data_IF_006980981796
#
_entry.id   IF_006980981796
#
_cell.length_a   1.000
_cell.length_b   1.000
_cell.length_c   1.000
_cell.angle_alpha   90.00
_cell.angle_beta   90.00
_cell.angle_gamma   90.00
#
_symmetry.space_group_name_H-M   'P 1'
#
loop_
_entity.id
_entity.type
_entity.pdbx_description
1 polymer ?
#
# COMPACT_ATOMS: atom_id res chain seq x y z
N UNK A 1 -42.11 -13.47 -11.88
CA UNK A 1 -40.80 -14.00 -11.87
C UNK A 1 -40.26 -14.91 -12.81
N UNK A 2 -39.99 -14.51 -13.81
CA UNK A 2 -39.68 -15.31 -15.22
C UNK A 2 -38.58 -16.38 -15.14
N UNK A 3 -38.66 -17.85 -15.81
CA UNK A 3 -37.33 -18.39 -15.56
C UNK A 3 -36.31 -18.02 -16.02
N UNK A 4 -35.85 -16.88 -16.43
CA UNK A 4 -34.75 -15.91 -17.00
C UNK A 4 -34.57 -15.33 -15.73
N UNK A 5 -35.11 -15.17 -15.02
CA UNK A 5 -34.69 -14.58 -13.38
C UNK A 5 -34.40 -15.18 -12.54
N UNK A 6 -34.79 -16.91 -12.31
CA UNK A 6 -34.15 -17.75 -11.81
C UNK A 6 -32.86 -18.26 -12.23
N UNK A 7 -32.65 -18.37 -13.63
CA UNK A 7 -31.49 -18.93 -14.36
C UNK A 7 -30.62 -17.47 -14.06
N UNK A 8 -30.56 -16.59 -13.77
CA UNK A 8 -29.59 -15.48 -13.87
C UNK A 8 -29.29 -15.59 -12.09
N UNK A 9 -30.33 -15.99 -10.97
CA UNK A 9 -29.89 -15.71 -10.09
C UNK A 9 -29.51 -17.13 -9.69
N UNK A 10 -29.09 -18.31 -10.46
CA UNK A 10 -28.29 -19.50 -10.39
C UNK A 10 -27.04 -19.56 -10.84
N UNK A 11 -26.75 -18.58 -11.48
CA UNK A 11 -25.63 -18.39 -12.52
C UNK A 11 -24.34 -17.57 -11.58
N UNK A 12 -25.08 -16.45 -10.51
CA UNK A 12 -24.30 -15.86 -9.22
C UNK A 12 -24.31 -16.07 -8.59
N UNK A 13 -24.38 -17.67 -8.17
CA UNK A 13 -24.03 -18.48 -6.59
C UNK A 13 -22.49 -18.12 -6.38
N UNK A 14 -21.97 -17.59 -5.40
CA UNK A 14 -20.17 -17.91 -5.41
C UNK A 14 -20.37 -19.55 -5.57
N UNK A 15 -19.36 -19.60 -6.44
CA UNK A 15 -18.69 -21.09 -6.59
C UNK A 15 -18.11 -21.51 -5.39
N UNK A 16 -18.90 -22.80 -4.20
CA UNK A 16 -18.64 -23.00 -3.03
C UNK A 16 -17.48 -23.14 -3.25
N UNK A 17 -16.48 -22.55 -2.33
CA UNK A 17 -14.79 -23.23 -1.84
C UNK A 17 -14.00 -22.77 -2.17
N UNK A 18 -14.51 -21.78 -3.30
CA UNK A 18 -13.02 -20.54 -3.93
C UNK A 18 -13.23 -19.18 -2.51
N UNK A 19 -11.71 -19.12 -2.07
CA UNK A 19 -11.44 -18.28 -1.13
C UNK A 19 -10.93 -17.15 -1.53
N UNK A 20 -11.32 -16.09 -0.76
CA UNK A 20 -11.53 -14.63 -1.13
C UNK A 20 -10.21 -13.60 -2.00
N UNK A 21 -10.44 -13.48 -3.00
CA UNK A 21 -9.44 -13.07 -3.96
C UNK A 21 -9.25 -11.21 -3.45
N UNK A 22 -9.84 -11.22 -2.83
CA UNK A 22 -9.11 -9.70 -2.10
C UNK A 22 -8.28 -10.30 -0.99
N UNK A 23 -8.60 -10.80 0.05
CA UNK A 23 -7.90 -11.76 1.02
C UNK A 23 -7.06 -12.09 0.85
N UNK A 24 -6.57 -12.83 -0.07
CA UNK A 24 -5.09 -13.52 -0.75
C UNK A 24 -4.69 -12.06 -1.41
N UNK A 25 -5.21 -11.24 -1.78
CA UNK A 25 -3.95 -9.93 -2.95
C UNK A 25 -3.51 -9.14 -1.62
N UNK A 26 -4.48 -9.05 -0.61
CA UNK A 26 -4.05 -8.40 1.08
C UNK A 26 -3.15 -9.29 1.74
N UNK A 27 -3.19 -10.54 1.49
CA UNK A 27 -2.43 -11.44 2.14
C UNK A 27 -0.94 -10.95 1.89
N UNK A 28 -0.59 -10.84 0.32
CA UNK A 28 0.49 -10.47 -0.45
C UNK A 28 1.03 -9.54 -0.09
N UNK A 29 0.11 -8.14 -0.19
CA UNK A 29 0.67 -7.21 -0.28
C UNK A 29 1.33 -7.02 1.42
N UNK A 30 0.56 -7.50 2.45
CA UNK A 30 1.12 -7.37 4.11
C UNK A 30 2.19 -7.98 4.02
N UNK A 31 2.11 -8.92 3.68
CA UNK A 31 3.56 -9.81 3.62
C UNK A 31 4.76 -9.54 2.92
N UNK A 32 4.41 -9.01 2.00
CA UNK A 32 6.08 -8.03 1.25
C UNK A 32 6.12 -7.02 1.94
N UNK A 33 5.14 -6.14 2.69
CA UNK A 33 5.02 -4.90 3.72
C UNK A 33 5.87 -5.43 4.66
N UNK A 34 5.49 -6.69 5.74
CA UNK A 34 6.31 -7.26 6.86
C UNK A 34 7.72 -7.81 5.89
N UNK A 35 8.12 -8.11 5.12
CA UNK A 35 9.69 -8.13 4.65
C UNK A 35 10.35 -7.33 4.99
N UNK A 36 9.68 -5.86 4.13
CA UNK A 36 10.44 -5.10 3.91
C UNK A 36 10.23 -4.03 5.29
N UNK A 37 9.85 -4.36 6.16
CA UNK A 37 9.89 -3.47 7.29
C UNK A 37 10.87 -4.12 8.42
N UNK A 38 10.76 -5.84 7.84
CA UNK A 38 12.10 -6.48 8.93
C UNK A 38 12.95 -6.42 8.63
N UNK A 39 13.32 -6.11 7.41
CA UNK A 39 15.06 -6.23 6.59
C UNK A 39 15.59 -4.76 6.07
N UNK A 40 14.57 -3.78 5.87
CA UNK A 40 15.51 -2.54 6.04
C UNK A 40 16.03 -1.91 6.27
N UNK A 41 17.36 -2.14 6.33
CA UNK A 41 17.75 -1.15 5.15
C UNK A 41 18.23 -2.34 4.00
N UNK A 42 17.93 -3.23 3.85
CA UNK A 42 18.58 -4.30 3.05
C UNK A 42 20.58 -4.05 2.93
N UNK A 43 21.28 -3.06 3.33
CA UNK A 43 22.54 -3.65 3.52
C UNK A 43 23.46 -3.91 4.90
N UNK A 44 24.74 -4.07 4.06
CA UNK A 44 25.49 -4.64 5.34
C UNK A 44 25.52 -6.36 5.45
N UNK A 45 24.83 -6.91 4.39
CA UNK A 45 24.30 -8.28 4.49
C UNK A 45 25.86 -9.21 4.57
N UNK A 46 25.80 -9.85 5.93
CA UNK A 46 27.00 -10.28 6.15
C UNK A 46 26.96 -11.63 7.23
N UNK A 47 27.95 -12.87 7.61
CA UNK A 47 27.97 -13.56 7.99
C UNK A 47 28.12 -13.00 9.78
N UNK A 48 27.62 -13.21 10.58
CA UNK A 48 27.87 -12.90 12.06
C UNK A 48 28.63 -13.60 12.50
N UNK A 49 28.51 -15.05 12.09
CA UNK A 49 29.03 -15.97 13.02
C UNK A 49 28.29 -16.59 14.30
N UNK A 50 27.12 -16.39 14.37
CA UNK A 50 26.56 -16.47 15.85
C UNK A 50 25.69 -17.75 14.93
N UNK A 51 25.26 -18.35 15.71
CA UNK A 51 24.34 -19.60 15.29
C UNK A 51 23.01 -18.89 15.30
N UNK A 52 22.24 -19.76 13.68
CA UNK A 52 20.88 -19.24 13.42
C UNK A 52 20.13 -18.87 13.87
N UNK A 53 19.46 -20.23 15.46
CA UNK A 53 18.63 -19.74 16.31
C UNK A 53 19.25 -19.40 17.85
N UNK A 54 20.64 -18.96 17.68
CA UNK A 54 20.59 -18.33 18.82
C UNK A 54 19.32 -17.40 19.81
N UNK A 55 18.83 -16.42 19.33
CA UNK A 55 17.62 -15.98 18.81
C UNK A 55 16.49 -17.02 20.34
N UNK A 56 16.31 -17.96 19.76
CA UNK A 56 16.19 -18.93 20.67
C UNK A 56 15.88 -19.05 22.14
N UNK A 57 17.11 -18.84 21.98
CA UNK A 57 17.48 -18.68 23.88
C UNK A 57 16.19 -18.04 24.34
N UNK A 58 16.33 -18.48 25.78
CA UNK A 58 15.34 -17.64 26.31
C UNK A 58 15.54 -16.67 27.19
N UNK A 59 16.71 -15.89 27.04
CA UNK A 59 17.47 -14.81 27.39
C UNK A 59 16.21 -13.42 27.12
N UNK A 60 16.35 -12.92 28.02
CA UNK A 60 15.65 -11.72 27.90
C UNK A 60 16.61 -10.56 27.26
N UNK A 61 16.14 -9.75 26.22
CA UNK A 61 16.95 -8.55 25.71
C UNK A 61 17.53 -7.65 26.67
N UNK A 62 18.64 -7.50 26.39
CA UNK A 62 19.20 -6.32 27.51
C UNK A 62 18.66 -4.93 26.97
N UNK A 63 18.00 -4.49 26.05
CA UNK A 63 17.04 -3.22 25.38
C UNK A 63 16.00 -3.69 24.83
N UNK A 64 14.81 -3.56 25.54
CA UNK A 64 13.13 -3.17 24.86
C UNK A 64 12.34 -2.57 25.22
N UNK A 65 11.07 -1.71 24.58
CA UNK A 65 10.51 -1.36 24.97
C UNK A 65 9.23 -1.25 24.97
N UNK A 66 8.34 -1.08 26.04
CA UNK A 66 6.55 -1.40 25.70
C UNK A 66 6.61 -1.51 24.14
N UNK A 67 6.67 -0.36 24.01
CA UNK A 67 6.68 0.28 22.33
C UNK A 67 6.63 -0.91 21.18
N UNK A 68 8.01 -1.30 21.54
CA UNK A 68 8.37 -1.91 20.63
C UNK A 68 7.71 -3.82 20.69
N UNK A 69 7.01 -4.14 21.91
CA UNK A 69 6.50 -4.96 21.70
C UNK A 69 4.65 -4.47 21.43
N UNK A 70 4.19 -3.76 21.55
CA UNK A 70 2.87 -2.82 21.43
C UNK A 70 3.11 -3.11 19.59
N UNK A 71 4.22 -2.12 19.12
CA UNK A 71 4.08 -2.33 17.38
C UNK A 71 4.00 -3.60 17.22
N UNK A 72 4.94 -4.63 17.12
CA UNK A 72 5.20 -6.01 16.94
C UNK A 72 3.75 -7.01 16.61
N UNK A 73 3.52 -6.73 18.52
CA UNK A 73 2.02 -7.23 18.65
C UNK A 73 0.33 -6.84 17.33
N UNK A 74 0.75 -5.68 17.55
CA UNK A 74 -0.21 -4.48 16.84
C UNK A 74 0.14 -4.73 15.21
N UNK A 75 1.56 -4.78 14.58
CA UNK A 75 1.80 -5.24 13.35
C UNK A 75 1.61 -6.68 12.95
N UNK A 76 1.40 -7.79 13.50
CA UNK A 76 0.68 -8.91 13.47
C UNK A 76 0.03 -9.15 13.53
N UNK A 77 -1.12 -8.47 14.14
CA UNK A 77 -2.54 -8.63 14.06
C UNK A 77 -3.28 -8.87 12.34
N UNK A 78 -3.06 -7.68 11.57
CA UNK A 78 -3.16 -7.77 10.47
C UNK A 78 -3.15 -9.26 9.91
N UNK A 79 -1.67 -9.71 9.78
CA UNK A 79 -1.21 -10.70 9.15
C UNK A 79 -2.41 -12.31 9.89
N UNK A 80 -2.25 -12.49 10.55
CA UNK A 80 -3.16 -13.32 11.19
C UNK A 80 -4.07 -13.15 10.90
N UNK A 81 -5.72 -11.61 10.51
CA UNK A 81 -6.45 -11.83 10.29
C UNK A 81 -6.54 -12.64 8.67
N UNK A 82 -6.10 -11.92 7.76
CA UNK A 82 -5.80 -11.94 6.87
C UNK A 82 -5.27 -13.25 5.95
N UNK A 83 -4.76 -14.38 7.21
CA UNK A 83 -4.18 -15.87 7.01
C UNK A 83 -5.79 -16.59 6.97
N UNK A 84 -6.36 -15.97 7.80
CA UNK A 84 -7.64 -17.01 8.37
C UNK A 84 -8.68 -16.32 6.64
N UNK A 85 -8.49 -15.18 6.69
CA UNK A 85 -9.58 -14.98 5.61
C UNK A 85 -9.08 -15.42 4.28
N UNK A 86 -8.05 -15.51 3.68
CA UNK A 86 -7.42 -16.21 3.03
C UNK A 86 -7.96 -17.35 2.90
N UNK A 87 -7.98 -18.35 3.74
CA UNK A 87 -8.26 -19.66 3.51
C UNK A 87 -9.84 -19.87 3.52
N UNK A 88 -10.60 -18.90 4.43
CA UNK A 88 -11.89 -19.45 4.29
C UNK A 88 -12.83 -19.44 2.86
N UNK A 89 -13.78 -20.01 2.88
CA UNK A 89 -14.57 -20.96 3.96
C UNK A 89 -13.84 -22.33 3.27
N UNK A 90 -12.94 -22.89 2.94
CA UNK A 90 -12.03 -24.34 3.09
C UNK A 90 -11.48 -24.28 4.26
N UNK A 91 -11.33 -24.00 5.42
CA UNK A 91 -10.53 -24.03 6.56
C UNK A 91 -11.58 -23.02 7.28
N UNK A 92 -11.84 -23.57 8.33
CA UNK A 92 -13.23 -22.42 9.49
C UNK A 92 -12.80 -22.66 10.56
N UNK A 93 -13.74 -22.05 12.03
CA UNK A 93 -13.08 -21.88 12.94
C UNK A 93 -11.84 -22.29 13.44
N UNK A 94 -11.20 -22.80 14.68
CA UNK A 94 -10.40 -23.77 15.48
C UNK A 94 -9.29 -23.55 14.24
N UNK A 95 -9.31 -25.14 13.49
CA UNK A 95 -8.87 -25.11 12.25
C UNK A 95 -7.79 -23.88 11.48
N UNK A 96 -8.88 -22.98 10.74
CA UNK A 96 -8.40 -21.86 10.35
C UNK A 96 -7.71 -21.07 10.92
N UNK A 97 -7.51 -20.85 12.68
CA UNK A 97 -6.88 -20.13 13.96
C UNK A 97 -5.31 -20.79 13.76
N UNK A 98 -5.37 -22.57 13.71
CA UNK A 98 -4.41 -23.07 14.07
C UNK A 98 -3.63 -23.21 13.27
N UNK A 99 -4.31 -23.05 11.56
CA UNK A 99 -3.27 -22.76 10.69
C UNK A 99 -2.77 -21.34 9.93
N UNK A 100 -3.75 -20.54 10.90
CA UNK A 100 -2.80 -19.14 10.66
C UNK A 100 -2.16 -18.64 11.73
N UNK A 101 -2.21 -19.13 12.79
CA UNK A 101 -1.12 -19.13 14.08
C UNK A 101 0.32 -19.79 13.73
N UNK A 102 0.02 -20.70 12.92
CA UNK A 102 1.08 -21.48 12.58
C UNK A 102 1.87 -20.78 11.28
N UNK A 103 1.61 -20.63 10.55
CA UNK A 103 2.05 -19.68 8.90
C UNK A 103 2.31 -18.36 9.67
N UNK A 104 2.10 -17.73 11.01
CA UNK A 104 2.43 -16.32 11.55
C UNK A 104 3.62 -17.12 12.35
N UNK A 105 4.32 -17.73 12.83
CA UNK A 105 5.01 -18.05 13.42
C UNK A 105 6.22 -18.54 12.53
N UNK A 106 5.80 -19.42 11.60
CA UNK A 106 6.93 -19.53 10.32
C UNK A 106 7.33 -17.69 9.81
N UNK A 107 6.13 -17.49 9.46
CA UNK A 107 6.71 -16.05 8.94
C UNK A 107 7.59 -15.13 9.81
N UNK A 108 7.14 -15.06 11.16
CA UNK A 108 8.26 -14.17 12.09
C UNK A 108 9.30 -14.98 12.58
N UNK A 109 9.46 -16.29 12.27
CA UNK A 109 10.66 -17.20 12.51
C UNK A 109 11.41 -16.64 11.43
N UNK A 110 11.17 -17.15 10.19
CA UNK A 110 12.01 -16.41 8.93
C UNK A 110 12.03 -15.26 9.18
N UNK A 111 11.62 -14.20 9.54
CA UNK A 111 11.89 -12.82 9.49
C UNK A 111 13.23 -12.51 10.41
N UNK A 112 13.37 -13.08 11.79
CA UNK A 112 13.89 -12.89 12.83
C UNK A 112 15.79 -14.38 12.37
N UNK A 113 15.41 -15.34 11.76
CA UNK A 113 16.36 -15.78 11.30
C UNK A 113 17.15 -14.90 9.99
N UNK A 114 16.50 -14.07 9.39
CA UNK A 114 17.21 -13.98 8.16
C UNK A 114 17.89 -12.16 8.58
N UNK A 115 17.49 -12.08 9.71
CA UNK A 115 18.21 -10.36 10.86
C UNK A 115 19.59 -11.22 11.30
N UNK A 116 19.75 -12.29 11.58
CA UNK A 116 20.97 -12.40 11.36
C UNK A 116 22.45 -12.17 11.02
N UNK A 117 22.18 -12.23 9.21
CA UNK A 117 22.83 -11.23 8.46
C UNK A 117 22.69 -10.20 8.64
N UNK A 118 21.45 -9.34 8.94
CA UNK A 118 21.96 -7.85 8.83
C UNK A 118 22.32 -6.81 10.03
N UNK A 119 23.83 -6.20 9.79
CA UNK A 119 24.22 -5.71 11.19
C UNK A 119 23.47 -4.98 11.64
N UNK A 120 22.45 -4.14 11.42
CA UNK A 120 21.16 -3.23 11.71
C UNK A 120 19.89 -3.70 12.85
N UNK A 121 20.25 -5.02 12.51
CA UNK A 121 19.17 -5.82 13.23
C UNK A 121 19.90 -6.67 14.79
N UNK A 122 18.86 -7.12 15.53
CA UNK A 122 19.01 -7.62 16.35
C UNK A 122 17.90 -8.99 16.55
N UNK A 123 17.98 -9.75 16.28
CA UNK A 123 16.98 -10.76 16.31
C UNK A 123 17.18 -11.12 17.57
N UNK A 124 15.60 -11.19 17.87
CA UNK A 124 15.02 -11.39 18.73
C UNK A 124 14.30 -12.49 19.44
N UNK A 125 13.94 -13.43 20.94
CA UNK A 125 13.07 -14.07 21.47
C UNK A 125 11.27 -13.39 21.83
N UNK A 126 12.16 -12.09 22.15
CA UNK A 126 10.51 -11.36 22.74
C UNK A 126 10.13 -11.12 21.26
N UNK A 127 10.68 -10.50 20.06
CA UNK A 127 9.93 -10.23 19.23
C UNK A 127 9.22 -11.14 18.57
N UNK A 128 9.90 -12.46 18.44
CA UNK A 128 9.30 -13.69 18.12
C UNK A 128 7.88 -13.95 19.07
N UNK A 129 7.75 -13.77 19.93
CA UNK A 129 6.53 -14.06 21.20
C UNK A 129 5.63 -13.13 20.56
N UNK A 130 5.94 -11.85 20.71
CA UNK A 130 5.02 -10.83 20.44
C UNK A 130 4.41 -10.71 19.23
N UNK A 131 5.55 -11.09 18.06
CA UNK A 131 4.78 -11.26 16.63
C UNK A 131 3.77 -12.35 16.65
N UNK A 132 4.06 -13.76 16.99
CA UNK A 132 3.09 -14.83 17.40
C UNK A 132 1.91 -14.34 18.23
N UNK A 133 1.93 -13.77 19.16
CA UNK A 133 0.72 -13.53 19.44
C UNK A 133 -0.19 -12.57 19.10
N UNK A 134 0.41 -11.26 18.36
CA UNK A 134 0.00 -10.56 17.46
C UNK A 134 -1.16 -11.35 16.48
N UNK A 135 -0.49 -12.40 15.47
CA UNK A 135 -0.75 -13.60 14.65
C UNK A 135 -1.61 -14.03 15.33
N UNK A 136 -1.73 -14.57 16.49
CA UNK A 136 -2.77 -15.09 16.77
C UNK A 136 -3.90 -14.57 17.35
N UNK A 137 -4.09 -13.16 18.27
CA UNK A 137 -4.83 -12.35 18.19
C UNK A 137 -5.94 -12.08 16.80
N UNK A 138 -5.23 -11.71 16.08
CA UNK A 138 -5.51 -11.44 14.34
C UNK A 138 -6.43 -12.72 13.95
N UNK A 139 -5.42 -14.10 14.29
CA UNK A 139 -6.68 -15.12 13.75
C UNK A 139 -7.88 -15.50 14.29
N UNK A 140 -7.46 -15.26 15.28
CA UNK A 140 -9.23 -15.02 16.46
C UNK A 140 -10.26 -14.45 15.82
N UNK A 141 -9.72 -13.31 15.70
CA UNK A 141 -10.76 -11.96 15.12
C UNK A 141 -11.25 -12.79 13.99
N UNK A 142 -10.03 -12.75 13.43
CA UNK A 142 -10.39 -13.12 11.44
C UNK A 142 -11.45 -14.55 11.46
N UNK A 143 -11.04 -15.24 12.50
CA UNK A 143 -11.96 -16.48 12.61
C UNK A 143 -13.58 -16.02 12.64
N UNK A 144 -13.90 -15.34 14.16
CA UNK A 144 -14.91 -14.85 14.35
C UNK A 144 -15.39 -13.59 13.22
N UNK A 145 -14.89 -12.66 12.60
CA UNK A 145 -15.33 -11.98 11.74
C UNK A 145 -15.28 -12.92 10.26
N UNK A 146 -14.85 -13.60 9.60
CA UNK A 146 -14.92 -14.37 8.68
C UNK A 146 -16.26 -14.70 8.19
N UNK A 147 -16.96 -15.28 8.81
CA UNK A 147 -18.34 -15.49 8.11
C UNK A 147 -19.63 -14.12 8.10
N UNK A 148 -19.19 -13.09 8.55
CA UNK A 148 -19.81 -11.78 8.61
C UNK A 148 -19.10 -11.11 7.62
N UNK A 149 -17.74 -10.76 7.45
CA UNK A 149 -17.42 -10.08 6.51
C UNK A 149 -17.53 -10.58 4.96
N UNK A 150 -17.75 -12.22 4.83
CA UNK A 150 -17.55 -12.59 3.41
C UNK A 150 -18.64 -13.65 2.89
N UNK A 151 -19.18 -14.42 3.84
CA UNK A 151 -21.01 -14.65 3.60
C UNK A 151 -21.76 -13.70 3.22
N UNK A 152 -22.30 -13.10 4.02
CA UNK A 152 -23.33 -12.35 4.16
C UNK A 152 -23.30 -11.35 4.22
N UNK A 153 -22.41 -10.28 4.66
CA UNK A 153 -22.43 -8.97 4.79
C UNK A 153 -22.45 -7.95 4.71
N UNK A 154 -23.17 -6.78 4.85
CA UNK A 154 -23.74 -5.47 4.01
C UNK A 154 -22.31 -5.06 3.74
N UNK A 155 -21.53 -4.93 3.76
CA UNK A 155 -19.92 -4.83 3.61
C UNK A 155 -20.13 -5.85 1.94
N UNK A 156 -19.96 -6.99 2.39
CA UNK A 156 -19.83 -8.12 0.68
C UNK A 156 -21.16 -7.36 -0.56
N UNK A 157 -22.22 -7.13 0.23
CA UNK A 157 -23.47 -6.49 -0.50
C UNK A 157 -23.29 -4.99 -1.49
N UNK A 158 -22.24 -4.56 -0.39
CA UNK A 158 -21.90 -3.32 -0.70
C UNK A 158 -21.09 -2.79 -1.36
N UNK A 159 -19.79 -3.89 -1.52
CA UNK A 159 -19.28 -4.40 -2.54
C UNK A 159 -19.50 -4.61 -3.85
N UNK A 160 -20.82 -5.80 -4.03
CA UNK A 160 -20.88 -6.16 -5.12
C UNK A 160 -21.64 -4.89 -5.63
N UNK A 161 -22.28 -3.74 -5.24
CA UNK A 161 -23.30 -2.91 -5.86
C UNK A 161 -22.41 -1.90 -6.12
N UNK A 162 -21.03 -1.49 -5.14
CA UNK A 162 -20.23 -0.27 -5.84
C UNK A 162 -19.06 -0.79 -6.76
N UNK A 163 -18.75 -1.77 -6.38
CA UNK A 163 -17.33 -2.45 -7.00
C UNK A 163 -17.92 -2.96 -8.43
N UNK A 164 -16.45 -3.51 -9.54
CA UNK A 164 -16.63 -4.18 -10.12
C UNK A 164 -16.32 -5.63 -9.74
N UNK A 165 -17.17 -6.53 -10.67
CA UNK A 165 -16.43 -7.68 -10.06
C UNK A 165 -14.91 -8.25 -10.00
N UNK A 166 -14.18 -7.82 -10.93
CA UNK A 166 -12.82 -8.31 -10.95
C UNK A 166 -12.01 -7.23 -10.64
N UNK A 167 -12.08 -6.10 -9.30
CA UNK A 167 -11.87 -4.64 -8.84
C UNK A 167 -10.65 -5.36 -7.75
N UNK A 168 -10.77 -7.05 -7.26
CA UNK A 168 -10.57 -7.15 -5.97
C UNK A 168 -8.61 -6.70 -6.15
N UNK A 169 -7.78 -6.91 -6.92
CA UNK A 169 -6.55 -6.41 -6.55
C UNK A 169 -6.47 -4.96 -6.83
N UNK A 170 -7.12 -4.36 -7.74
CA UNK A 170 -7.26 -3.41 -7.67
C UNK A 170 -7.79 -2.51 -6.56
N UNK A 171 -8.62 -2.77 -5.67
CA UNK A 171 -9.33 -2.41 -4.35
C UNK A 171 -7.78 -2.61 -3.62
N UNK A 172 -7.33 -3.67 -3.59
CA UNK A 172 -6.00 -3.65 -2.70
C UNK A 172 -4.59 -2.89 -2.94
N UNK A 173 -4.72 -2.62 -4.34
CA UNK A 173 -3.59 -1.69 -4.69
C UNK A 173 -4.67 -0.02 -4.30
N UNK A 174 -5.25 0.56 -4.25
CA UNK A 174 -5.78 1.55 -4.19
C UNK A 174 -6.01 1.82 -2.63
N UNK A 175 -6.42 0.90 -1.31
CA UNK A 175 -6.24 0.96 -0.16
C UNK A 175 -4.74 1.49 -0.06
N UNK A 176 -4.11 0.47 -0.43
CA UNK A 176 -2.44 1.18 -0.12
C UNK A 176 -1.92 2.55 -0.29
N UNK A 177 -3.01 3.52 -1.03
CA UNK A 177 -2.44 4.45 -1.32
C UNK A 177 -2.03 5.33 -0.37
N UNK A 178 -3.13 5.89 0.73
CA UNK A 178 -3.31 6.15 1.95
C UNK A 178 -2.32 6.21 2.96
N UNK A 179 -1.75 4.73 3.15
CA UNK A 179 -0.92 4.36 3.48
C UNK A 179 0.38 5.07 3.03
N UNK A 180 0.31 4.90 2.05
CA UNK A 180 1.98 5.72 0.99
C UNK A 180 2.23 6.87 1.77
N UNK A 181 0.90 7.61 1.98
CA UNK A 181 1.44 8.97 2.50
C UNK A 181 1.65 8.80 3.77
N UNK A 182 2.15 8.01 4.71
CA UNK A 182 2.22 8.30 5.94
C UNK A 182 4.17 8.26 5.98
N UNK A 183 4.57 7.93 4.77
CA UNK A 183 6.36 7.93 4.35
C UNK A 183 6.05 9.96 3.98
N UNK A 184 7.50 10.60 4.71
CA UNK A 184 7.34 12.03 4.59
C UNK A 184 8.01 12.29 3.07
N UNK A 185 7.37 12.93 2.50
CA UNK A 185 7.55 13.45 0.96
C UNK A 185 7.97 14.49 0.77
N UNK A 186 8.62 14.87 -0.20
CA UNK A 186 9.16 16.26 -0.63
C UNK A 186 7.51 17.25 -0.81
N UNK A 187 7.05 16.64 -1.47
CA UNK A 187 5.81 17.39 -2.03
C UNK A 187 4.56 16.08 -1.78
N UNK A 188 3.52 16.85 -1.55
CA UNK A 188 2.28 16.72 -1.50
C UNK A 188 1.75 15.31 -2.27
N UNK A 189 1.57 14.03 -2.12
CA UNK A 189 0.92 13.45 -3.57
C UNK A 189 2.15 13.03 -4.04
N UNK A 190 3.52 13.22 -3.91
CA UNK A 190 4.87 13.39 -4.33
C UNK A 190 5.47 11.87 -4.73
N UNK A 191 4.32 11.05 -5.12
CA UNK A 191 4.64 9.28 -5.05
C UNK A 191 6.06 8.94 -5.87
N UNK A 192 6.88 8.10 -5.81
CA UNK A 192 7.87 7.20 -6.56
C UNK A 192 9.40 8.46 -7.27
N UNK A 193 9.52 8.41 -6.69
CA UNK A 193 10.50 9.70 -6.60
C UNK A 193 11.83 8.81 -6.24
N UNK A 194 12.17 8.04 -7.41
CA UNK A 194 13.15 7.24 -7.54
C UNK A 194 14.58 7.50 -8.06
N UNK A 195 14.90 8.60 -8.65
CA UNK A 195 16.25 9.13 -9.25
C UNK A 195 16.64 9.68 -8.08
N UNK A 196 16.71 10.02 -6.84
CA UNK A 196 17.71 10.23 -5.73
C UNK A 196 18.14 9.30 -4.88
N UNK A 197 17.34 7.93 -4.87
CA UNK A 197 17.69 7.05 -4.57
C UNK A 197 18.69 5.96 -5.63
N UNK A 198 18.42 5.95 -6.64
CA UNK A 198 19.35 5.46 -7.61
C UNK A 198 20.64 6.36 -7.75
N UNK A 199 20.83 7.72 -7.52
CA UNK A 199 21.79 8.58 -8.05
C UNK A 199 22.35 8.07 -6.36
N UNK A 200 22.27 8.10 -5.06
CA UNK A 200 22.82 7.47 -3.80
C UNK A 200 23.19 6.11 -4.18
N UNK A 201 23.03 5.25 -5.08
CA UNK A 201 23.31 3.55 -4.99
C UNK A 201 24.20 3.99 -6.26
N UNK A 202 24.34 4.87 -6.95
CA UNK A 202 25.34 5.07 -7.89
C UNK A 202 26.76 5.65 -7.36
N UNK A 203 26.73 6.66 -6.71
CA UNK A 203 27.04 7.26 -6.25
C UNK A 203 28.57 6.05 -5.35
N UNK A 204 27.51 5.09 -4.27
CA UNK A 204 27.90 4.41 -3.80
C UNK A 204 29.15 3.26 -4.62
N UNK A 205 28.11 2.47 -5.56
CA UNK A 205 29.25 1.94 -6.61
C UNK A 205 30.37 2.14 -7.20
N UNK A 206 30.17 3.57 -7.81
CA UNK A 206 31.20 3.89 -8.16
C UNK A 206 32.25 4.59 -7.60
N UNK A 207 31.96 5.27 -6.31
CA UNK A 207 32.61 5.78 -5.32
C UNK A 207 33.11 7.69 -5.83
N UNK A 208 32.12 7.97 -6.66
CA UNK A 208 31.81 9.22 -7.47
C UNK A 208 30.93 10.33 -6.87
N UNK A 209 30.87 11.11 -6.45
CA UNK A 209 29.09 11.94 -6.41
C UNK A 209 28.15 11.93 -7.62
N UNK A 210 27.55 11.09 -7.97
CA UNK A 210 25.93 11.06 -8.69
C UNK A 210 25.20 11.83 -8.67
N UNK A 211 24.83 12.99 -9.14
CA UNK A 211 23.30 13.18 -8.78
C UNK A 211 22.87 13.37 -10.45
N UNK A 212 22.14 12.28 -10.64
CA UNK A 212 20.86 12.22 -11.94
C UNK A 212 20.00 13.36 -11.69
N UNK A 213 19.79 13.92 -10.80
CA UNK A 213 18.79 15.35 -11.01
C UNK A 213 19.43 16.53 -11.68
N UNK A 214 20.66 16.91 -11.54
CA UNK A 214 21.18 18.03 -11.57
C UNK A 214 22.12 17.61 -13.47
N UNK A 215 22.36 16.28 -13.75
CA UNK A 215 22.16 15.82 -15.14
C UNK A 215 21.41 16.00 -15.82
N UNK A 216 19.73 15.99 -15.99
CA UNK A 216 18.79 15.71 -16.25
C UNK A 216 18.08 17.39 -16.04
N UNK A 217 19.17 18.06 -15.35
CA UNK A 217 18.41 19.71 -15.57
C UNK A 217 19.58 20.31 -14.95
N UNK A 218 20.88 20.26 -16.16
CA UNK A 218 21.85 20.82 -16.20
C UNK A 218 21.34 22.52 -15.67
N UNK A 219 21.94 23.54 -14.37
CA UNK A 219 21.84 24.76 -14.77
C UNK A 219 21.37 25.53 -13.42
N UNK A 220 21.05 26.63 -13.52
CA UNK A 220 20.38 27.38 -12.14
C UNK A 220 19.58 27.12 -11.38
N UNK A 221 19.76 27.44 -10.19
CA UNK A 221 18.83 26.94 -9.24
C UNK A 221 17.29 27.73 -9.14
N UNK A 222 16.14 26.66 -8.77
CA UNK A 222 15.19 26.88 -8.98
C UNK A 222 14.82 28.20 -8.32
N UNK A 223 13.91 29.48 -8.84
CA UNK A 223 12.80 30.42 -8.18
C UNK A 223 11.72 29.34 -7.59
N UNK A 224 11.22 30.48 -6.33
CA UNK A 224 10.11 30.02 -5.38
C UNK A 224 9.02 29.83 -6.25
N UNK A 225 8.88 30.69 -7.22
CA UNK A 225 7.54 29.90 -8.41
C UNK A 225 7.65 29.17 -9.18
N UNK A 226 8.91 28.42 -9.30
CA UNK A 226 9.15 27.41 -10.50
C UNK A 226 8.83 25.97 -9.17
N UNK A 227 9.04 26.02 -7.94
CA UNK A 227 9.11 24.92 -6.66
C UNK A 227 7.35 25.07 -7.04
N UNK A 228 6.60 25.92 -6.48
CA UNK A 228 4.96 25.86 -6.24
C UNK A 228 4.65 25.91 -7.35
N UNK A 229 5.06 25.75 -8.57
CA UNK A 229 4.41 25.45 -9.91
C UNK A 229 4.60 23.86 -9.67
N UNK A 230 5.43 23.62 -9.73
CA UNK A 230 6.07 22.06 -9.62
C UNK A 230 5.17 21.51 -8.59
N UNK A 231 5.21 21.80 -7.22
CA UNK A 231 4.73 20.89 -6.58
C UNK A 231 3.15 21.19 -6.73
N UNK A 232 2.53 22.32 -7.41
CA UNK A 232 1.18 22.46 -7.97
C UNK A 232 0.85 21.07 -9.06
N UNK A 233 1.68 20.84 -9.69
CA UNK A 233 1.42 20.14 -10.77
C UNK A 233 1.43 18.70 -10.29
N UNK A 234 2.50 18.45 -9.00
CA UNK A 234 2.53 16.87 -8.66
C UNK A 234 1.56 16.59 -7.13
N UNK A 235 0.79 17.84 -7.07
CA UNK A 235 0.24 17.48 -6.09
C UNK A 235 -1.49 17.47 -6.95
N UNK A 236 -1.70 18.02 -7.89
CA UNK A 236 -2.88 18.00 -8.79
C UNK A 236 -2.96 16.49 -9.61
N UNK A 237 -1.85 16.61 -10.40
CA UNK A 237 -1.71 15.01 -11.08
C UNK A 237 -1.61 13.62 -10.15
N UNK A 238 -0.83 13.80 -8.99
CA UNK A 238 -0.85 12.48 -8.34
C UNK A 238 -2.24 12.42 -7.85
N UNK A 239 -3.02 13.18 -7.08
CA UNK A 239 -4.39 13.21 -6.61
C UNK A 239 -5.24 12.33 -7.79
N UNK A 240 -4.98 13.33 -8.57
CA UNK A 240 -5.74 13.18 -9.90
C UNK A 240 -5.74 11.51 -9.95
N UNK A 241 -4.64 11.02 -10.49
CA UNK A 241 -4.46 9.60 -11.09
C UNK A 241 -4.65 8.66 -9.68
N UNK A 242 -4.75 9.05 -8.65
CA UNK A 242 -4.92 8.07 -7.34
C UNK A 242 -6.07 7.87 -7.58
N UNK A 243 -7.28 8.72 -7.49
CA UNK A 243 -8.38 8.92 -7.72
C UNK A 243 -9.36 8.37 -8.79
N UNK A 244 -8.77 8.82 -10.06
CA UNK A 244 -8.88 7.72 -11.35
C UNK A 244 -8.85 6.55 -10.98
N UNK A 245 -7.71 5.99 -10.74
CA UNK A 245 -7.20 4.93 -10.16
C UNK A 245 -8.69 3.95 -9.49
N UNK A 246 -9.28 4.89 -8.37
CA UNK A 246 -10.21 3.78 -7.99
C UNK A 246 -11.05 4.18 -8.74
N UNK A 247 -11.56 5.07 -9.22
CA UNK A 247 -12.98 5.31 -10.33
C UNK A 247 -12.83 4.44 -11.43
N UNK A 248 -11.86 3.83 -11.73
CA UNK A 248 -11.92 2.84 -12.97
C UNK A 248 -12.78 1.37 -12.19
N UNK A 249 -12.48 1.37 -10.91
CA UNK A 249 -13.36 -0.29 -10.21
C UNK A 249 -15.14 0.05 -9.49
N UNK A 250 -14.75 1.42 -9.78
CA UNK A 250 -16.24 1.71 -9.26
C UNK A 250 -17.33 1.88 -10.59
N UNK A 251 -18.50 1.27 -9.94
CA UNK A 251 -19.61 1.29 -10.66
C UNK A 251 -20.24 2.39 -11.40
N UNK A 252 -21.01 2.49 -12.07
CA UNK A 252 -21.91 3.54 -12.63
C UNK A 252 -22.78 4.08 -11.35
N UNK A 253 -23.07 3.32 -10.91
CA UNK A 253 -24.58 3.42 -9.67
C UNK A 253 -24.01 3.69 -8.64
N UNK A 254 -22.50 3.74 -8.03
CA UNK A 254 -21.98 3.54 -6.86
C UNK A 254 -22.05 5.11 -6.77
N UNK A 255 -22.00 6.04 -5.24
CA UNK A 255 -21.83 7.16 -4.95
C UNK A 255 -20.12 7.60 -5.26
N UNK A 256 -19.95 7.83 -6.15
CA UNK A 256 -19.07 8.37 -6.69
C UNK A 256 -18.03 9.54 -5.88
N UNK A 257 -18.82 10.57 -5.96
CA UNK A 257 -17.63 11.13 -5.31
C UNK A 257 -18.15 11.35 -4.09
N UNK A 258 -19.25 10.75 -3.36
CA UNK A 258 -18.66 10.39 -1.60
C UNK A 258 -17.63 9.53 -1.76
N UNK A 259 -17.00 8.58 -1.94
CA UNK A 259 -16.23 7.50 -2.20
C UNK A 259 -15.01 8.40 -2.76
N UNK A 260 -14.91 9.39 -3.54
CA UNK A 260 -13.83 9.94 -3.75
C UNK A 260 -13.11 11.22 -2.47
N UNK A 261 -14.59 11.92 -2.15
CA UNK A 261 -14.24 12.36 -0.89
C UNK A 261 -14.02 11.62 0.55
N UNK A 262 -14.19 10.62 0.57
CA UNK A 262 -13.93 9.59 1.67
C UNK A 262 -12.33 9.11 1.26
N UNK A 263 -12.10 9.18 0.22
CA UNK A 263 -11.23 7.99 -0.44
C UNK A 263 -9.88 9.38 0.14
N UNK A 264 -10.10 10.77 -0.46
CA UNK A 264 -8.90 11.63 -0.36
C UNK A 264 -8.68 12.45 1.06
N UNK A 265 -10.40 12.37 2.24
CA UNK A 265 -10.45 12.57 3.19
C UNK A 265 -9.20 11.81 4.44
N UNK A 266 -9.13 10.45 3.57
CA UNK A 266 -8.25 9.05 4.57
C UNK A 266 -6.92 9.23 4.03
N UNK A 267 -6.66 9.89 3.15
CA UNK A 267 -5.28 10.39 2.87
C UNK A 267 -4.45 11.00 3.28
N UNK A 268 -5.50 12.49 3.88
CA UNK A 268 -5.51 13.81 4.02
C UNK A 268 -4.92 13.12 5.98
N UNK A 269 -5.86 12.51 6.75
CA UNK A 269 -5.78 11.86 8.03
C UNK A 269 -4.86 11.25 7.83
N UNK A 270 -4.26 10.14 7.37
CA UNK A 270 -2.68 9.43 7.02
C UNK A 270 -1.82 10.18 7.01
N UNK A 271 -1.89 11.12 6.48
CA UNK A 271 -0.57 12.57 6.28
C UNK A 271 -0.80 12.90 7.55
N UNK A 272 -2.15 13.41 7.68
CA UNK A 272 -1.55 14.87 9.21
C UNK A 272 -0.82 14.00 10.37
N UNK A 273 -1.76 12.60 10.44
CA UNK A 273 -1.00 11.34 11.25
C UNK A 273 0.40 11.24 11.84
N UNK A 274 0.61 10.73 10.37
CA UNK A 274 2.05 10.76 10.17
C UNK A 274 3.05 11.95 10.66
N UNK A 275 2.66 12.94 9.97
CA UNK A 275 3.26 13.98 9.84
C UNK A 275 2.90 15.01 11.18
N UNK A 276 2.56 14.59 12.05
CA UNK A 276 2.39 14.75 13.76
C UNK A 276 3.20 13.86 14.64
N UNK A 277 3.44 12.25 14.26
CA UNK A 277 3.95 11.38 15.23
C UNK A 277 5.54 11.49 14.85
N UNK A 278 5.63 11.90 13.52
CA UNK A 278 7.38 11.47 12.45
C UNK A 278 7.96 13.32 13.33
N UNK A 279 7.03 14.28 13.51
CA UNK A 279 8.11 15.28 13.06
C UNK A 279 7.49 16.24 14.95
N UNK A 280 6.33 16.20 15.27
CA UNK A 280 5.87 16.75 16.29
C UNK A 280 4.38 17.14 16.22
N UNK A 281 3.65 17.05 17.19
CA UNK A 281 1.76 17.86 16.63
C UNK A 281 1.91 18.85 16.26
N UNK A 282 3.00 19.82 16.15
CA UNK A 282 2.72 21.12 15.80
C UNK A 282 3.09 21.14 14.44
N UNK A 283 3.46 19.86 14.17
CA UNK A 283 4.30 20.08 12.43
C UNK A 283 3.22 19.05 11.64
N UNK A 284 1.80 18.72 12.35
CA UNK A 284 1.10 18.05 11.51
C UNK A 284 0.55 18.63 10.10
N UNK A 285 0.40 19.70 9.87
CA UNK A 285 0.37 20.28 8.73
C UNK A 285 1.31 21.16 7.84
N UNK A 286 2.95 20.72 8.25
CA UNK A 286 4.06 21.40 7.65
C UNK A 286 4.25 20.91 5.76
N UNK A 287 3.23 19.96 5.48
CA UNK A 287 2.99 19.67 4.38
C UNK A 287 2.29 20.81 3.35
N UNK A 288 1.31 21.44 3.83
CA UNK A 288 0.32 22.21 3.31
C UNK A 288 1.12 23.72 3.31
N UNK A 289 1.98 23.57 2.03
CA UNK A 289 2.35 25.16 1.18
C UNK A 289 2.08 25.57 0.26
N UNK A 290 2.20 26.87 -0.18
CA UNK A 290 1.16 27.36 -1.29
C UNK A 290 1.00 26.91 -2.70
N UNK A 291 2.31 25.69 -2.81
CA UNK A 291 2.25 24.68 -4.14
C UNK A 291 1.06 23.38 -3.93
N UNK A 292 1.05 23.13 -3.10
CA UNK A 292 0.07 21.95 -2.41
C UNK A 292 -1.65 22.57 -2.41
N UNK A 293 -1.64 23.85 -1.90
CA UNK A 293 -3.15 24.44 -1.77
C UNK A 293 -3.47 24.71 -3.10
N UNK A 294 -2.78 25.51 -3.90
CA UNK A 294 -2.61 25.40 -5.25
C UNK A 294 -3.35 24.30 -6.43
N UNK A 295 -2.32 23.23 -5.74
CA UNK A 295 -2.42 21.48 -6.72
C UNK A 295 -3.88 21.17 -6.22
N UNK A 296 -4.09 20.76 -4.96
CA UNK A 296 -4.94 20.49 -4.50
C UNK A 296 -6.64 20.97 -4.98
N UNK A 297 -6.92 22.54 -4.99
CA UNK A 297 -7.30 23.13 -5.42
C UNK A 297 -7.65 22.45 -7.16
N UNK A 298 -7.29 22.54 -7.90
CA UNK A 298 -6.86 22.56 -9.24
C UNK A 298 -7.13 21.02 -9.09
N UNK A 299 -6.86 20.43 -8.71
CA UNK A 299 -6.93 18.49 -8.52
C UNK A 299 -8.57 18.12 -7.84
N UNK A 300 -9.07 19.06 -7.24
CA UNK A 300 -10.43 18.85 -6.45
C UNK A 300 -11.73 19.86 -7.90
N UNK A 301 -10.84 20.31 -8.79
CA UNK A 301 -12.38 21.27 -9.66
C UNK A 301 -11.71 20.46 -11.13
N UNK A 302 -10.60 19.46 -11.44
CA UNK A 302 -10.57 18.44 -12.47
C UNK A 302 -11.53 17.48 -11.96
N UNK A 303 -11.41 16.67 -11.09
CA UNK A 303 -11.75 15.67 -10.30
C UNK A 303 -13.46 15.71 -10.24
N UNK A 304 -13.95 16.78 -10.12
CA UNK A 304 -15.41 17.02 -9.84
C UNK A 304 -16.07 17.04 -11.57
N UNK A 305 -15.57 17.12 -12.72
CA UNK A 305 -15.71 16.50 -14.17
C UNK A 305 -15.84 15.24 -14.50
N UNK A 306 -14.49 14.59 -13.87
CA UNK A 306 -14.05 13.68 -14.54
C UNK A 306 -14.13 12.30 -13.20
N UNK A 307 -14.78 12.57 -12.61
CA UNK A 307 -15.38 11.30 -11.54
C UNK A 307 -16.43 10.75 -12.30
N UNK A 308 -17.35 11.70 -13.06
CA UNK A 308 -18.42 11.03 -13.86
C UNK A 308 -18.13 10.74 -15.44
N UNK A 309 -16.52 10.93 -16.02
CA UNK A 309 -16.26 10.74 -16.79
C UNK A 309 -16.40 9.18 -17.55
N UNK A 310 -16.42 8.83 -18.99
CA UNK A 310 -16.76 7.34 -19.71
C UNK A 310 -15.38 6.58 -18.84
N UNK A 311 -15.44 5.33 -18.41
CA UNK A 311 -14.14 4.33 -17.40
C UNK A 311 -12.82 4.59 -18.40
N UNK A 312 -13.21 4.50 -20.18
CA UNK A 312 -11.72 4.65 -20.66
C UNK A 312 -11.48 5.97 -20.88
N UNK A 313 -11.97 6.64 -20.65
CA UNK A 313 -11.22 8.63 -20.58
C UNK A 313 -10.95 8.62 -19.41
N UNK A 314 -11.67 8.12 -18.28
CA UNK A 314 -11.01 7.60 -16.75
C UNK A 314 -9.56 7.07 -16.95
N UNK A 315 -9.57 5.86 -17.21
CA UNK A 315 -8.47 5.14 -17.19
C UNK A 315 -7.01 6.05 -18.08
N UNK A 316 -7.46 6.28 -19.33
CA UNK A 316 -6.29 6.96 -19.75
C UNK A 316 -5.86 8.00 -19.45
N UNK A 317 -6.72 8.74 -18.50
CA UNK A 317 -6.40 10.63 -17.87
C UNK A 317 -5.68 9.88 -16.72
N UNK A 318 -5.94 8.93 -16.04
CA UNK A 318 -5.38 8.47 -14.72
C UNK A 318 -3.64 8.37 -15.53
N UNK A 319 -3.79 7.40 -16.22
CA UNK A 319 -2.14 6.98 -16.51
C UNK A 319 -1.42 8.35 -17.10
N UNK A 320 -2.14 9.43 -17.47
CA UNK A 320 -0.99 10.53 -18.11
C UNK A 320 -0.47 11.41 -16.75
N UNK A 321 -1.66 11.33 -16.38
CA UNK A 321 -1.57 12.19 -14.92
C UNK A 321 -0.25 11.45 -13.93
N UNK A 322 -0.32 10.13 -13.66
CA UNK A 322 0.79 9.75 -13.18
C UNK A 322 1.73 9.84 -13.80
N UNK A 323 2.09 9.39 -14.96
CA UNK A 323 3.02 9.62 -15.50
C UNK A 323 3.75 11.22 -15.51
N UNK A 324 2.39 11.89 -15.62
CA UNK A 324 3.18 13.61 -15.81
C UNK A 324 3.98 13.56 -13.93
N UNK A 325 2.95 13.12 -12.91
CA UNK A 325 3.52 13.40 -11.60
C UNK A 325 5.03 12.84 -11.54
N UNK A 326 4.43 11.32 -12.07
CA UNK A 326 6.17 10.79 -11.89
C UNK A 326 7.77 11.94 -12.68
N UNK A 327 7.37 11.79 -13.96
CA UNK A 327 8.32 13.09 -14.43
C UNK A 327 8.80 13.71 -13.77
N UNK A 328 7.81 14.90 -13.18
CA UNK A 328 8.00 16.15 -12.34
C UNK A 328 8.39 15.87 -11.07
N UNK A 329 7.95 15.19 -10.14
CA UNK A 329 8.85 14.18 -9.47
C UNK A 329 10.13 13.77 -9.19
N UNK A 330 10.49 13.31 -10.14
CA UNK A 330 11.90 12.94 -10.36
C UNK A 330 13.08 13.84 -10.96
N UNK A 331 12.41 15.10 -11.56
CA UNK A 331 13.12 16.31 -12.01
C UNK A 331 13.34 17.33 -11.78
N UNK A 332 12.39 17.53 -10.32
CA UNK A 332 12.68 18.82 -9.15
C UNK A 332 13.34 17.95 -8.52
N UNK A 333 14.51 18.99 -8.01
CA UNK A 333 15.50 19.02 -6.96
C UNK A 333 14.21 19.02 -5.25
N UNK A 334 14.84 18.28 -4.72
CA UNK A 334 14.18 18.27 -2.99
C UNK A 334 14.10 19.49 -2.63
N UNK A 335 13.02 19.77 -2.41
CA UNK A 335 12.45 21.20 -1.51
C UNK A 335 13.21 21.52 -0.26
N UNK A 336 13.90 22.45 -0.12
CA UNK A 336 15.01 22.94 0.57
C UNK A 336 14.10 23.24 2.10
N UNK A 337 13.01 23.38 1.68
CA UNK A 337 12.29 23.80 3.29
C UNK A 337 11.83 22.38 3.74
N UNK A 338 11.64 21.36 3.35
CA UNK A 338 11.13 20.01 3.36
C UNK A 338 12.68 19.33 3.86
N UNK A 339 13.88 19.77 4.05
CA UNK A 339 15.40 19.11 4.29
C UNK A 339 15.39 19.90 5.62
N UNK A 340 14.91 21.69 5.68
CA UNK A 340 14.97 21.90 7.59
C UNK A 340 13.58 21.31 8.31
N UNK A 341 13.06 20.51 7.56
CA UNK A 341 11.97 20.10 8.65
C UNK A 341 12.84 18.25 8.36
N UNK A 342 12.96 17.83 8.36
CA UNK A 342 13.92 16.37 8.19
C UNK A 342 14.53 16.89 9.69
N UNK A 343 15.66 17.41 9.69
CA UNK A 343 16.03 18.04 10.93
C UNK A 343 15.34 17.46 12.24
N UNK A 344 14.43 18.13 12.13
CA UNK A 344 13.34 17.60 13.48
C UNK A 344 12.68 15.86 13.48
N UNK A 345 13.33 15.22 12.59
CA UNK A 345 13.00 14.13 12.50
C UNK A 345 13.44 12.77 13.35
N UNK A 346 12.63 12.48 13.92
CA UNK A 346 13.36 11.18 15.15
C UNK A 346 13.37 10.05 14.56
N UNK A 347 14.37 9.92 14.17
CA UNK A 347 14.61 8.57 13.13
C UNK A 347 15.31 7.18 13.90
N UNK A 348 14.67 7.40 15.17
CA UNK A 348 14.93 6.14 15.95
C UNK A 348 13.33 5.29 16.34
N UNK A 349 12.14 5.78 16.41
CA UNK A 349 11.01 5.84 16.76
C UNK A 349 10.35 4.76 15.99
N UNK A 350 10.25 5.07 15.00
CA UNK A 350 9.33 3.60 13.36
C UNK A 350 10.13 3.39 12.44
N UNK A 351 11.54 3.00 12.99
CA UNK A 351 12.28 2.81 11.63
C UNK A 351 11.81 1.64 10.82
N UNK A 352 11.16 1.03 11.24
CA UNK A 352 10.95 -0.15 10.65
C UNK A 352 9.83 -0.21 9.80
N UNK A 353 8.65 0.91 10.25
CA UNK A 353 7.13 1.01 9.96
C UNK A 353 7.53 2.22 8.53
N UNK A 354 8.71 3.07 8.93
CA UNK A 354 9.12 4.44 8.06
C UNK A 354 9.60 3.83 6.98
N UNK A 355 10.59 2.30 6.49
CA UNK A 355 10.93 1.37 5.62
C UNK A 355 9.93 0.86 4.75
N UNK A 356 8.57 0.31 5.22
CA UNK A 356 7.85 0.15 4.68
C UNK A 356 6.78 0.75 4.15
N UNK A 357 6.53 2.08 4.39
CA UNK A 357 5.86 2.91 4.27
C UNK A 357 7.09 3.97 2.99
N UNK A 358 8.62 3.72 3.18
CA UNK A 358 9.25 4.80 1.93
C UNK A 358 8.84 3.14 0.85
N UNK A 359 8.79 2.33 0.98
CA UNK A 359 8.73 1.40 -0.26
C UNK A 359 7.41 1.43 -1.29
N UNK A 360 6.39 1.19 -0.08
CA UNK A 360 4.97 1.74 -0.40
C UNK A 360 5.21 3.24 -1.30
N UNK A 361 5.55 4.44 -0.87
CA UNK A 361 5.72 5.51 -1.40
C UNK A 361 6.25 5.44 -2.97
N UNK A 362 7.41 5.09 -3.10
CA UNK A 362 7.89 5.09 -3.94
C UNK A 362 7.52 4.14 -5.15
N UNK A 363 6.84 2.88 -4.75
CA UNK A 363 6.57 1.90 -5.57
C UNK A 363 5.11 2.08 -5.73
N UNK A 364 4.44 2.21 -5.51
CA UNK A 364 2.86 2.48 -5.65
C UNK A 364 2.30 3.19 -7.01
N UNK A 365 2.79 4.49 -7.28
CA UNK A 365 2.40 4.92 -8.64
C UNK A 365 2.98 3.31 -10.16
N UNK A 366 4.08 3.03 -9.79
CA UNK A 366 3.67 1.91 -10.92
C UNK A 366 3.48 0.74 -10.85
N UNK A 367 2.98 0.50 -10.04
CA UNK A 367 1.73 -0.70 -9.66
C UNK A 367 0.49 -0.06 -9.85
N UNK A 368 -0.19 0.71 -10.10
CA UNK A 368 -0.60 1.51 -10.56
C UNK A 368 -1.32 1.70 -12.06
N UNK A 369 -0.12 2.23 -12.80
CA UNK A 369 0.39 2.12 -13.65
C UNK A 369 0.00 1.19 -14.76
N UNK A 370 1.15 0.00 -13.81
CA UNK A 370 1.06 -1.59 -14.19
C UNK A 370 -0.58 -1.78 -14.46
N UNK A 371 -1.09 -1.74 -13.46
CA UNK A 371 -2.99 -2.00 -13.51
C UNK A 371 -3.50 -1.78 -14.11
N UNK A 372 -3.01 -0.42 -14.28
CA UNK A 372 -3.82 0.60 -15.61
C UNK A 372 -3.95 0.37 -16.75
N UNK A 373 -2.29 -0.73 -17.40
CA UNK A 373 -1.92 -0.27 -18.42
C UNK A 373 -2.25 -2.34 -18.94
N UNK A 374 -2.62 -2.99 -17.71
CA UNK A 374 -3.25 -4.38 -18.12
C UNK A 374 -4.43 -4.64 -19.22
N UNK A 375 -4.27 -5.36 -20.04
CA UNK A 375 -5.40 -5.04 -21.31
C UNK A 375 -6.44 -5.62 -20.42
N UNK A 376 -7.76 -4.35 -21.36
CA UNK A 376 -8.92 -4.45 -20.38
C UNK A 376 -9.62 -5.78 -20.90
N UNK A 377 -9.10 -6.76 -22.01
CA UNK A 377 -9.87 -7.81 -21.98
C UNK A 377 -9.58 -9.16 -21.11
N UNK A 378 -8.40 -8.82 -20.29
CA UNK A 378 -8.14 -10.05 -19.28
C UNK A 378 -8.90 -9.47 -17.81
N UNK A 379 -9.79 -8.22 -17.82
CA UNK A 379 -10.43 -8.10 -16.52
C UNK A 379 -12.18 -8.12 -17.23
N UNK A 380 -12.66 -8.61 -18.24
CA UNK A 380 -13.85 -8.35 -18.92
C UNK A 380 -14.18 -9.49 -20.02
N UNK A 381 -12.95 -10.85 -19.11
CA UNK A 381 -13.36 -12.08 -20.12
C UNK A 381 -14.51 -12.41 -20.24
N UNK A 382 -15.68 -12.21 -21.01
CA UNK A 382 -17.09 -13.39 -20.34
C UNK A 382 -16.51 -14.60 -20.50
N UNK A 383 -17.10 -14.90 -19.03
CA UNK A 383 -16.94 -16.44 -19.44
C UNK A 383 -17.08 -17.53 -20.23
N UNK A 384 -17.16 -18.06 -21.26
CA UNK A 384 -17.13 -18.67 -22.18
C UNK A 384 -18.87 -19.18 -21.85
N UNK A 385 -19.64 -19.24 -22.46
CA UNK A 385 -21.21 -19.44 -22.55
C UNK A 385 -20.77 -21.08 -22.11
N UNK A 386 -21.50 -22.02 -21.57
CA UNK A 386 -21.45 -23.35 -21.66
C UNK A 386 -22.37 -23.44 -22.78
N UNK A 387 -22.00 -24.43 -24.03
CA UNK A 387 -23.12 -24.81 -25.02
C UNK A 387 -22.95 -24.29 -26.08
N UNK A 388 -22.00 -23.30 -26.57
CA UNK A 388 -21.41 -23.20 -27.72
C UNK A 388 -20.13 -24.20 -28.77
N UNK A 389 -20.05 -25.96 -28.10
CA UNK A 389 -19.30 -26.79 -27.79
C UNK A 389 -20.15 -28.08 -28.36
N UNK A 390 -21.51 -27.54 -29.38
CA UNK A 390 -22.22 -28.92 -30.34
C UNK A 390 -22.70 -28.28 -31.32
N UNK A 391 -22.39 -28.28 -32.44
CA UNK A 391 -22.94 -27.55 -33.69
C UNK A 391 -22.06 -27.97 -34.56
N UNK A 392 -21.44 -29.16 -34.93
CA UNK A 392 -21.07 -30.12 -35.94
C UNK A 392 -21.71 -30.58 -36.74
N UNK A 393 -21.95 -30.80 -38.30
CA UNK A 393 -23.14 -31.04 -39.12
C UNK A 393 -23.09 -32.90 -39.03
#
# INVERSE_FOLDING_TARGET
MTKADVAVDQRERPREGRGSPIARAALLAYLLLIVYASWYPFEGWRNSGVPLFTFLNLVKPRYWTGFDVGVNIVGYIPLGMLLVLSVYPRVRGIWAVLLASLGGILVTLTMETVQNFLPSRVPSNLDLITNAGGCLVGAVLGAWWAPGLLDRSRLFQLRRRWFAPYASQGLVLVALWPLAQIYPQSYLFGHGQVLPIVSSWLSRWFDTDIDLVSLLRPGEAMTVEQYWLSETIITACGMTGAVLTLMCLVRRNAPRFLLMVAFLAVALVMKALASSLLFRPDNAFVWVTPGAEGGFIIGIIMLTGLVFAPQVAQRRLAVVTLVLSLIVVNTVPVNPYFVSTLQGWVQGKFLNFNGAAQFLSLTWPFLALWFLLLPSHQLNRPEPRPGAADGTP
#
